data_IF_966048356070
#
_entry.id   IF_966048356070
#
_cell.length_a   1.000
_cell.length_b   1.000
_cell.length_c   1.000
_cell.angle_alpha   90.00
_cell.angle_beta   90.00
_cell.angle_gamma   90.00
#
_symmetry.space_group_name_H-M   'P 1'
#
loop_
_entity.id
_entity.type
_entity.pdbx_description
1 polymer ?
#
# COMPACT_ATOMS: atom_id res chain seq x y z
N UNK A 1 5.54 -14.33 3.92
CA UNK A 1 6.68 -14.46 5.32
C UNK A 1 7.80 -15.18 5.09
N UNK A 2 8.62 -14.27 6.14
CA UNK A 2 10.31 -14.39 6.09
C UNK A 2 10.69 -15.26 7.28
N UNK A 3 9.61 -15.48 8.24
CA UNK A 3 9.91 -16.24 9.60
C UNK A 3 8.88 -16.60 10.44
N UNK A 4 9.06 -17.47 11.54
CA UNK A 4 7.85 -17.76 11.95
C UNK A 4 6.37 -18.64 11.50
N UNK A 5 5.25 -18.44 12.56
CA UNK A 5 4.26 -19.25 11.58
C UNK A 5 2.70 -18.04 12.21
N UNK A 6 1.74 -18.27 11.27
CA UNK A 6 0.66 -17.31 11.65
C UNK A 6 -0.40 -18.31 11.57
N UNK A 7 -0.90 -18.04 12.45
CA UNK A 7 -2.65 -18.08 12.82
C UNK A 7 -4.24 -17.81 12.66
N UNK A 8 -4.80 -17.81 12.34
CA UNK A 8 -5.98 -17.75 12.20
C UNK A 8 -6.35 -16.93 13.94
N UNK A 9 -6.73 -15.78 13.76
CA UNK A 9 -7.29 -15.29 15.15
C UNK A 9 -5.73 -14.47 15.71
N UNK A 10 -4.62 -14.52 15.56
CA UNK A 10 -3.74 -14.22 15.99
C UNK A 10 -3.95 -12.65 16.07
N UNK A 11 -3.61 -11.66 17.31
CA UNK A 11 -3.25 -10.72 16.80
C UNK A 11 -1.67 -10.01 16.61
N UNK A 12 -1.49 -9.90 16.12
CA UNK A 12 0.38 -9.42 15.55
C UNK A 12 0.30 -7.52 15.71
N UNK A 13 1.30 -7.04 16.24
CA UNK A 13 1.56 -5.73 16.27
C UNK A 13 2.15 -5.06 14.71
N UNK A 14 1.84 -4.33 14.14
CA UNK A 14 2.45 -3.82 13.10
C UNK A 14 3.20 -2.66 13.55
N UNK A 15 2.79 -1.77 14.27
CA UNK A 15 4.03 -0.60 14.95
C UNK A 15 3.57 -0.43 16.73
N UNK A 16 4.89 0.27 17.19
CA UNK A 16 4.68 0.70 18.67
C UNK A 16 3.01 1.13 19.20
N UNK A 17 2.02 1.60 18.72
CA UNK A 17 1.04 1.87 18.95
C UNK A 17 -0.34 0.90 18.37
N UNK A 18 -0.04 -0.10 17.04
CA UNK A 18 -1.47 -0.59 16.35
C UNK A 18 -0.67 -2.31 16.21
N UNK A 19 -1.99 -2.83 16.38
CA UNK A 19 -2.17 -4.15 15.99
C UNK A 19 -2.91 -4.31 15.43
N UNK A 20 -3.21 -5.94 14.89
CA UNK A 20 -4.09 -5.90 13.46
C UNK A 20 -4.52 -7.87 14.33
N UNK A 21 -5.95 -8.29 14.67
CA UNK A 21 -6.52 -9.00 14.55
C UNK A 21 -6.36 -9.89 12.79
N UNK A 22 -5.84 -10.94 12.83
CA UNK A 22 -6.08 -12.16 11.52
C UNK A 22 -7.53 -12.67 11.69
N UNK A 23 -8.34 -12.25 11.07
CA UNK A 23 -9.83 -12.28 11.18
C UNK A 23 -9.56 -13.74 9.71
N UNK A 24 -9.42 -13.32 8.67
CA UNK A 24 -9.12 -14.37 7.16
C UNK A 24 -7.99 -14.24 6.84
N UNK A 25 -7.69 -15.62 6.05
CA UNK A 25 -6.19 -15.94 5.63
C UNK A 25 -6.11 -16.75 4.07
N UNK A 26 -5.71 -16.41 3.20
CA UNK A 26 -5.36 -17.38 1.72
C UNK A 26 -4.36 -17.75 1.21
N UNK A 27 -3.67 -18.61 1.09
CA UNK A 27 -2.60 -19.20 0.62
C UNK A 27 -2.65 -19.27 -0.80
N UNK A 28 -1.91 -18.34 -1.85
CA UNK A 28 -2.24 -18.62 -3.04
C UNK A 28 -1.51 -20.22 -3.44
N UNK A 29 -1.72 -21.29 -3.85
CA UNK A 29 -1.20 -22.83 -4.67
C UNK A 29 -1.38 -23.26 -5.91
N UNK A 30 -0.75 -22.94 -6.48
CA UNK A 30 -0.43 -23.75 -8.22
C UNK A 30 -1.45 -22.61 -9.08
N UNK A 31 -1.58 -21.53 -8.54
CA UNK A 31 -2.96 -20.56 -9.52
C UNK A 31 -4.46 -21.00 -8.35
N UNK A 32 -4.38 -21.40 -7.26
CA UNK A 32 -5.68 -21.12 -6.74
C UNK A 32 -5.48 -20.60 -5.27
N UNK A 33 -6.57 -20.14 -4.62
CA UNK A 33 -6.42 -19.92 -3.82
C UNK A 33 -7.22 -20.03 -2.64
N UNK A 34 -6.54 -20.80 -1.80
CA UNK A 34 -7.29 -21.84 -0.50
C UNK A 34 -7.39 -21.16 0.98
N UNK A 35 -8.13 -21.01 1.74
CA UNK A 35 -8.55 -20.25 3.01
C UNK A 35 -7.53 -21.39 3.74
N UNK A 36 -6.71 -20.78 4.33
CA UNK A 36 -5.85 -21.46 5.84
C UNK A 36 -6.16 -20.87 7.05
N UNK A 37 -6.20 -21.83 7.75
CA UNK A 37 -5.98 -21.53 9.24
C UNK A 37 -4.39 -21.04 9.74
N UNK A 38 -3.60 -21.57 9.05
CA UNK A 38 -2.20 -21.31 9.44
C UNK A 38 -1.26 -21.26 8.14
N UNK A 39 -0.43 -20.33 8.30
CA UNK A 39 0.78 -20.33 7.36
C UNK A 39 1.81 -20.01 7.89
N UNK A 40 3.01 -20.87 6.94
CA UNK A 40 4.15 -20.93 7.84
C UNK A 40 5.38 -20.14 6.98
N UNK A 41 6.68 -20.00 7.18
CA UNK A 41 7.61 -18.96 7.07
C UNK A 41 8.27 -19.61 5.16
N UNK A 42 8.12 -19.04 4.61
CA UNK A 42 8.18 -19.01 3.20
C UNK A 42 6.77 -18.55 1.93
N UNK A 43 5.45 -19.19 3.38
CA UNK A 43 4.36 -18.73 2.56
C UNK A 43 4.15 -17.63 1.76
N UNK A 44 3.46 -17.04 0.62
CA UNK A 44 2.56 -15.89 0.32
C UNK A 44 1.72 -16.11 0.87
N UNK A 45 0.78 -15.09 1.57
CA UNK A 45 -0.05 -15.10 2.37
C UNK A 45 -1.39 -13.82 1.89
N UNK A 46 -2.38 -14.16 1.66
CA UNK A 46 -3.38 -12.61 1.56
C UNK A 46 -4.30 -12.82 2.86
N UNK A 47 -4.44 -11.62 3.24
CA UNK A 47 -4.88 -11.04 4.37
C UNK A 47 -5.76 -10.01 3.98
N UNK A 48 -7.19 -10.23 4.25
CA UNK A 48 -8.08 -9.13 3.75
C UNK A 48 -8.00 -7.84 4.76
N UNK A 49 -7.78 -7.20 4.34
CA UNK A 49 -7.45 -5.94 5.25
C UNK A 49 -7.16 -4.49 5.31
N UNK A 50 -8.35 -3.36 5.75
CA UNK A 50 -8.46 -1.99 5.42
C UNK A 50 -7.15 -1.40 5.93
N UNK A 51 -6.70 -1.66 6.84
CA UNK A 51 -5.80 -0.62 7.67
C UNK A 51 -4.37 -1.13 7.49
N UNK A 52 -3.74 -1.76 6.70
CA UNK A 52 -2.30 -2.23 6.36
C UNK A 52 -1.86 -1.00 4.57
N UNK A 53 -0.92 -0.51 4.78
CA UNK A 53 -0.06 0.48 4.25
C UNK A 53 0.94 -1.05 3.69
N UNK A 54 1.04 -0.54 2.05
CA UNK A 54 2.69 -1.23 1.91
C UNK A 54 3.53 -1.02 2.28
N UNK A 55 4.86 -1.92 2.43
CA UNK A 55 5.66 -1.99 3.20
C UNK A 55 5.31 -2.08 4.88
N UNK A 56 4.09 -2.06 5.68
CA UNK A 56 3.83 -2.67 6.78
C UNK A 56 4.54 -3.66 7.43
N UNK A 57 5.27 -3.97 8.25
CA UNK A 57 5.78 -5.14 9.17
C UNK A 57 4.90 -5.47 10.16
N UNK A 58 4.60 -6.64 9.59
CA UNK A 58 3.38 -7.54 10.72
C UNK A 58 4.79 -8.51 11.58
N UNK A 59 4.93 -8.22 12.80
CA UNK A 59 5.67 -8.83 13.58
C UNK A 59 6.88 -7.91 14.12
N UNK A 60 8.47 -8.38 13.80
CA UNK A 60 9.26 -8.09 14.73
C UNK A 60 10.25 -7.62 13.83
N UNK A 61 10.18 -6.42 13.47
CA UNK A 61 10.99 -5.52 12.28
C UNK A 61 13.00 -6.01 12.78
N UNK A 62 13.18 -6.29 13.68
CA UNK A 62 14.65 -6.85 14.09
C UNK A 62 14.84 -8.27 13.37
N UNK A 63 13.61 -9.17 13.17
CA UNK A 63 14.09 -10.46 12.46
C UNK A 63 13.82 -10.19 10.82
N UNK A 64 13.56 -8.74 10.06
CA UNK A 64 13.37 -9.20 9.07
C UNK A 64 14.93 -9.50 7.64
N UNK A 65 14.77 -10.20 7.15
CA UNK A 65 15.98 -10.39 6.43
C UNK A 65 16.24 -9.02 5.57
N UNK A 66 16.90 -7.99 5.62
CA UNK A 66 17.92 -7.32 5.15
C UNK A 66 16.42 -6.45 4.11
N UNK A 67 16.05 -5.15 4.60
CA UNK A 67 15.28 -4.81 4.17
C UNK A 67 15.66 -4.11 2.89
N UNK A 68 15.51 -4.00 1.70
CA UNK A 68 15.40 -3.24 0.35
C UNK A 68 14.75 -1.73 1.05
N UNK A 69 15.67 -0.77 1.46
CA UNK A 69 15.20 0.38 1.68
C UNK A 69 14.72 0.97 0.59
N UNK A 70 13.64 0.98 0.17
CA UNK A 70 13.28 2.19 -0.86
C UNK A 70 13.92 3.51 -0.52
N UNK A 71 14.79 4.35 -0.55
CA UNK A 71 15.29 5.58 -0.66
C UNK A 71 13.66 6.54 -0.46
N UNK A 72 12.93 7.09 0.05
CA UNK A 72 12.19 7.93 -0.27
C UNK A 72 12.77 9.21 -1.15
N UNK A 73 12.90 8.86 -2.83
CA UNK A 73 13.45 10.47 -3.20
C UNK A 73 12.79 11.19 -3.25
N UNK A 74 13.34 12.52 -3.59
CA UNK A 74 12.08 13.42 -3.96
C UNK A 74 11.67 13.66 -5.51
N UNK A 75 10.35 13.80 -5.20
CA UNK A 75 9.83 13.89 -6.84
C UNK A 75 10.58 14.79 -7.55
N UNK A 76 10.69 14.52 -8.86
CA UNK A 76 11.49 15.35 -9.80
C UNK A 76 10.34 16.02 -10.69
N UNK A 77 9.29 15.48 -10.83
CA UNK A 77 8.17 16.15 -11.59
C UNK A 77 6.62 16.37 -11.02
N UNK A 78 6.30 17.40 -10.93
CA UNK A 78 4.91 18.09 -10.93
C UNK A 78 3.60 18.25 -11.81
N UNK A 79 2.93 17.84 -11.43
CA UNK A 79 1.59 18.76 -12.53
C UNK A 79 0.26 18.23 -11.50
N UNK A 80 -0.38 19.77 -12.62
CA UNK A 80 -1.96 19.59 -12.05
C UNK A 80 -3.06 19.36 -12.55
N UNK A 81 -3.60 18.45 -11.81
CA UNK A 81 -5.41 17.45 -12.41
C UNK A 81 -6.41 18.27 -12.20
N UNK A 82 -6.90 18.75 -12.63
CA UNK A 82 -8.24 19.34 -12.66
C UNK A 82 -9.26 18.08 -13.39
N UNK A 83 -10.94 17.95 -12.30
CA UNK A 83 -11.63 17.37 -12.84
C UNK A 83 -12.37 18.20 -14.08
N UNK A 84 -13.48 17.51 -15.17
CA UNK A 84 -14.05 18.26 -16.19
C UNK A 84 -15.44 18.81 -15.10
N UNK A 85 -15.78 18.26 -14.39
CA UNK A 85 -17.36 17.88 -13.49
C UNK A 85 -16.81 17.75 -12.51
N UNK A 86 -17.16 18.98 -11.33
CA UNK A 86 -17.24 18.64 -9.90
C UNK A 86 -17.71 17.83 -9.13
N UNK A 87 -18.54 17.03 -10.22
CA UNK A 87 -18.88 15.91 -8.81
C UNK A 87 -18.30 14.27 -9.32
N UNK A 88 -16.78 14.66 -10.31
CA UNK A 88 -16.02 13.50 -10.59
C UNK A 88 -15.03 13.85 -9.19
N UNK A 89 -15.42 15.13 -9.27
CA UNK A 89 -13.45 15.16 -7.82
C UNK A 89 -13.37 14.34 -6.94
N UNK A 90 -14.46 14.06 -6.05
CA UNK A 90 -14.65 13.01 -5.03
C UNK A 90 -14.15 11.46 -5.51
N UNK A 91 -14.37 10.97 -6.74
CA UNK A 91 -14.32 9.66 -7.09
C UNK A 91 -12.71 9.83 -7.79
N UNK A 92 -12.22 11.17 -8.17
CA UNK A 92 -10.61 11.57 -8.09
C UNK A 92 -9.75 10.87 -7.50
N UNK A 93 -10.21 11.80 -6.19
CA UNK A 93 -10.06 11.76 -4.82
C UNK A 93 -9.46 10.40 -4.68
N UNK A 94 -10.53 9.49 -4.12
CA UNK A 94 -10.58 8.17 -4.27
C UNK A 94 -9.74 7.44 -4.95
N UNK A 95 -9.51 7.34 -6.06
CA UNK A 95 -8.84 6.49 -7.28
C UNK A 95 -7.21 7.23 -7.00
N UNK A 96 -7.07 8.00 -6.18
CA UNK A 96 -5.67 8.98 -6.35
C UNK A 96 -5.22 8.53 -4.88
N UNK A 97 -6.02 8.24 -3.78
CA UNK A 97 -5.37 7.76 -2.75
C UNK A 97 -5.53 6.46 -2.88
N UNK A 98 -6.17 5.53 -3.54
CA UNK A 98 -6.12 3.74 -3.93
C UNK A 98 -4.52 3.97 -4.12
N UNK A 99 -4.38 4.52 -5.34
CA UNK A 99 -3.29 4.39 -6.68
C UNK A 99 -1.88 4.92 -5.38
N UNK A 100 -2.08 5.51 -5.22
CA UNK A 100 -1.01 5.86 -3.75
C UNK A 100 -0.83 5.24 -3.00
N UNK A 101 -1.30 4.43 -2.07
CA UNK A 101 -1.38 3.41 -1.68
C UNK A 101 -0.67 1.79 -2.13
N UNK A 102 -0.60 1.84 -3.09
CA UNK A 102 0.15 0.85 -4.08
C UNK A 102 1.84 1.69 -4.71
N UNK A 103 1.56 2.33 -4.79
CA UNK A 103 2.91 3.35 -5.28
C UNK A 103 3.19 4.42 -4.14
N UNK A 104 4.69 4.03 -3.42
CA UNK A 104 4.50 5.16 -2.39
C UNK A 104 5.58 5.91 -2.64
N UNK A 105 5.77 5.98 -4.60
CA UNK A 105 7.00 7.10 -4.67
C UNK A 105 5.87 7.99 -5.75
N UNK A 106 4.98 7.71 -6.02
CA UNK A 106 3.67 8.31 -6.00
C UNK A 106 2.86 9.42 -4.67
N UNK A 107 3.08 10.18 -5.07
CA UNK A 107 2.14 11.31 -4.28
C UNK A 107 1.33 12.42 -4.76
N UNK A 108 0.15 12.79 -3.86
CA UNK A 108 -0.62 13.90 -4.30
C UNK A 108 -1.18 15.01 -3.05
N UNK A 109 -1.39 16.34 -3.25
CA UNK A 109 -1.74 16.96 -2.36
C UNK A 109 -2.79 17.76 -3.33
N UNK A 110 -3.92 18.41 -1.90
CA UNK A 110 -4.70 19.57 -2.63
C UNK A 110 -3.70 21.00 -1.94
N UNK A 111 -3.77 21.80 -2.98
CA UNK A 111 -3.42 23.06 -3.03
C UNK A 111 -4.21 23.92 -1.71
N UNK A 112 -4.38 24.59 -0.93
CA UNK A 112 -5.12 24.96 0.55
C UNK A 112 -5.75 26.59 -0.39
N UNK A 113 -5.04 26.90 -1.20
CA UNK A 113 -5.18 28.35 -1.82
C UNK A 113 -6.08 28.68 -2.89
N UNK A 114 -5.20 27.21 -3.75
CA UNK A 114 -6.03 27.25 -5.35
C UNK A 114 -6.89 26.04 -5.69
N UNK A 115 -7.06 25.43 -4.54
CA UNK A 115 -7.68 24.25 -4.56
C UNK A 115 -7.51 23.41 -5.46
N UNK A 116 -6.29 23.35 -6.27
CA UNK A 116 -5.99 22.25 -7.01
C UNK A 116 -5.31 21.07 -6.92
N UNK A 117 -6.07 19.64 -7.67
CA UNK A 117 -4.61 18.89 -7.04
C UNK A 117 -3.36 18.69 -7.92
N UNK A 118 -2.74 18.42 -7.14
CA UNK A 118 -1.44 18.45 -7.37
C UNK A 118 -1.03 16.79 -7.26
N UNK A 119 -0.15 16.24 -8.46
CA UNK A 119 0.41 14.79 -8.71
C UNK A 119 2.09 14.99 -8.49
N UNK A 120 2.87 14.98 -7.65
CA UNK A 120 4.30 14.39 -7.82
C UNK A 120 4.91 12.96 -8.03
N UNK A 121 5.27 12.92 -9.48
CA UNK A 121 6.32 11.76 -9.60
C UNK A 121 7.64 11.61 -9.78
N UNK A 122 8.42 10.49 -9.38
CA UNK A 122 9.95 10.62 -9.80
C UNK A 122 10.16 10.36 -11.36
N UNK A 123 9.41 10.19 -12.22
CA UNK A 123 9.63 10.74 -13.62
C UNK A 123 8.75 10.51 -14.51
N UNK A 124 8.89 10.83 -15.79
CA UNK A 124 8.06 11.32 -16.93
C UNK A 124 7.19 9.66 -17.04
N UNK A 125 8.00 8.41 -17.49
CA UNK A 125 7.61 7.18 -17.49
C UNK A 125 6.31 7.32 -16.85
N UNK A 126 6.79 7.16 -15.35
CA UNK A 126 5.68 7.04 -13.74
C UNK A 126 4.37 8.11 -14.72
N UNK A 127 4.30 9.25 -14.65
CA UNK A 127 3.59 10.21 -15.02
C UNK A 127 2.54 9.49 -16.42
N UNK A 128 3.38 9.19 -17.27
CA UNK A 128 2.99 8.80 -18.42
C UNK A 128 1.65 7.39 -18.04
N UNK A 129 2.20 6.22 -17.27
CA UNK A 129 1.38 5.20 -17.26
C UNK A 129 0.43 5.92 -15.70
N UNK A 130 0.25 6.63 -15.20
CA UNK A 130 -0.31 7.34 -14.23
C UNK A 130 -1.41 7.76 -14.75
N UNK A 131 -1.31 8.67 -16.29
CA UNK A 131 -1.84 9.72 -16.96
C UNK A 131 -2.54 8.73 -18.11
N UNK A 132 -2.35 7.36 -18.34
CA UNK A 132 -2.71 7.08 -19.76
C UNK A 132 -4.11 6.83 -19.80
#
# INVERSE_FOLDING_TARGET
>A
MYSGTLHLRDVIKISEKEKIKITEMCVPTNGELYSSDTACSGDIVILPNDVLQLNSILGNEILLPQRKFIENPLPMLQTTIAVKKSEQREILLGALTEISDGDPLLKYYVDTTTHEIILSFLGKVQMEVICA
#
